data_IF_373216267745
#
_entry.id   IF_373216267745
#
_cell.length_a   1.000
_cell.length_b   1.000
_cell.length_c   1.000
_cell.angle_alpha   90.00
_cell.angle_beta   90.00
_cell.angle_gamma   90.00
#
_symmetry.space_group_name_H-M   'P 1'
#
loop_
_entity.id
_entity.type
_entity.pdbx_description
1 polymer ?
#
# COMPACT_ATOMS: atom_id res chain seq x y z
N UNK A 1 -22.28 -17.44 -26.72
CA UNK A 1 -20.77 -17.10 -27.20
C UNK A 1 -20.81 -15.38 -26.46
N UNK A 2 -20.59 -15.93 -25.35
CA UNK A 2 -20.23 -14.18 -24.48
C UNK A 2 -18.97 -14.01 -24.94
N UNK A 3 -18.89 -12.62 -25.50
CA UNK A 3 -17.19 -11.77 -25.88
C UNK A 3 -17.23 -11.46 -24.08
N UNK A 4 -15.99 -12.53 -23.89
CA UNK A 4 -15.09 -11.42 -22.90
C UNK A 4 -14.29 -10.37 -23.13
N UNK A 5 -14.44 -9.31 -22.94
CA UNK A 5 -13.36 -7.70 -22.74
C UNK A 5 -12.33 -8.14 -22.69
N UNK A 6 -10.89 -8.59 -22.72
CA UNK A 6 -9.77 -8.30 -21.96
C UNK A 6 -9.70 -6.55 -22.02
N UNK A 7 -9.96 -5.81 -21.05
CA UNK A 7 -9.16 -4.29 -20.87
C UNK A 7 -7.85 -4.11 -20.47
N UNK A 8 -7.21 -4.14 -21.10
CA UNK A 8 -5.85 -4.25 -20.93
C UNK A 8 -5.37 -2.67 -20.57
N UNK A 9 -5.33 -2.26 -19.41
CA UNK A 9 -5.07 -1.13 -19.00
C UNK A 9 -3.35 -0.35 -18.90
N UNK A 10 -3.39 0.30 -20.16
CA UNK A 10 -2.39 0.79 -20.26
C UNK A 10 -2.27 2.02 -19.73
N UNK A 11 -1.82 2.44 -18.75
CA UNK A 11 -1.39 3.98 -17.97
C UNK A 11 -0.47 4.45 -18.95
N UNK A 12 -1.00 5.34 -19.84
CA UNK A 12 -0.40 6.11 -20.62
C UNK A 12 -0.59 7.70 -20.01
N UNK A 13 0.45 8.35 -19.42
CA UNK A 13 -0.59 10.32 -18.84
C UNK A 13 1.25 10.61 -20.15
N UNK A 14 0.99 10.78 -21.16
CA UNK A 14 1.48 12.07 -21.91
C UNK A 14 0.38 13.24 -21.84
N UNK A 15 1.12 14.33 -21.17
CA UNK A 15 0.15 15.29 -21.69
C UNK A 15 1.65 16.82 -22.15
N UNK A 16 1.68 16.82 -23.37
CA UNK A 16 2.75 17.99 -24.15
C UNK A 16 1.13 19.03 -24.28
N UNK A 17 2.39 20.17 -23.91
CA UNK A 17 1.64 21.57 -24.03
C UNK A 17 2.80 22.21 -24.91
N UNK A 18 2.15 22.46 -26.09
CA UNK A 18 3.19 23.14 -27.73
C UNK A 18 3.07 24.70 -27.20
N UNK A 19 3.82 25.46 -28.03
CA UNK A 19 3.95 26.44 -28.42
C UNK A 19 5.97 27.16 -28.00
N UNK A 20 6.84 27.57 -28.81
CA UNK A 20 6.76 27.96 -30.10
C UNK A 20 8.16 28.49 -30.25
N UNK A 21 8.93 28.36 -31.28
CA UNK A 21 10.17 28.79 -32.48
C UNK A 21 11.29 29.69 -31.77
N UNK A 22 12.51 29.12 -32.18
CA UNK A 22 13.53 30.03 -32.31
C UNK A 22 14.74 29.35 -32.85
N UNK A 23 14.95 29.49 -34.60
CA UNK A 23 15.49 28.33 -35.40
C UNK A 23 16.80 28.98 -34.97
N UNK A 24 17.66 27.77 -35.72
CA UNK A 24 19.34 27.82 -35.92
C UNK A 24 20.42 28.18 -35.26
N UNK A 25 21.70 27.97 -35.94
CA UNK A 25 21.92 26.95 -36.63
C UNK A 25 23.56 27.26 -36.45
N UNK A 26 24.50 26.44 -36.33
CA UNK A 26 26.17 25.91 -36.76
C UNK A 26 27.06 26.11 -35.52
N UNK A 27 28.57 25.82 -36.04
CA UNK A 27 29.53 25.01 -35.21
C UNK A 27 30.44 26.19 -34.55
N UNK A 28 30.84 25.43 -33.77
CA UNK A 28 32.68 26.13 -33.41
C UNK A 28 33.41 26.67 -32.67
N UNK A 29 34.30 26.22 -31.73
CA UNK A 29 35.27 26.63 -31.47
C UNK A 29 36.13 28.06 -30.64
N UNK A 30 36.28 27.65 -29.46
CA UNK A 30 37.55 28.13 -28.72
C UNK A 30 37.50 29.14 -27.56
N UNK A 31 38.07 28.93 -27.00
CA UNK A 31 39.09 29.52 -25.79
C UNK A 31 38.20 30.39 -25.11
N UNK A 32 38.98 30.09 -23.80
CA UNK A 32 39.54 30.85 -22.52
C UNK A 32 39.25 32.46 -22.10
N UNK A 33 39.45 33.38 -21.19
CA UNK A 33 40.22 33.92 -20.11
C UNK A 33 39.42 34.28 -18.61
N UNK A 34 39.72 34.05 -17.31
CA UNK A 34 39.78 34.74 -16.62
C UNK A 34 39.77 35.54 -16.36
N UNK A 35 39.03 36.81 -15.33
CA UNK A 35 39.46 37.94 -14.20
C UNK A 35 38.81 37.92 -13.01
N UNK A 36 39.01 38.05 -11.67
CA UNK A 36 38.74 38.09 -10.74
C UNK A 36 37.82 39.22 -10.57
N UNK A 37 37.21 39.64 -9.80
CA UNK A 37 36.92 41.19 -8.65
C UNK A 37 36.63 40.59 -6.87
N UNK A 38 37.34 40.96 -6.34
CA UNK A 38 36.81 40.77 -4.78
C UNK A 38 36.75 41.93 -4.43
N UNK A 39 35.90 42.10 -3.67
CA UNK A 39 35.57 43.80 -2.75
C UNK A 39 34.84 43.43 -1.58
N UNK A 40 35.66 43.75 -0.47
CA UNK A 40 35.22 43.59 1.16
C UNK A 40 35.05 45.44 1.51
N UNK A 41 33.49 45.03 1.99
CA UNK A 41 33.13 45.94 3.30
C UNK A 41 32.36 46.05 4.28
N UNK A 42 33.03 46.12 5.58
CA UNK A 42 32.53 45.64 6.63
C UNK A 42 31.66 46.18 7.63
N UNK A 43 31.51 45.74 8.88
CA UNK A 43 30.78 46.63 10.12
C UNK A 43 29.33 46.74 10.34
N UNK A 44 29.00 45.82 11.33
CA UNK A 44 29.40 45.83 12.79
C UNK A 44 27.95 46.84 13.24
N UNK A 45 27.31 46.39 14.31
CA UNK A 45 26.43 46.97 15.66
C UNK A 45 25.60 45.71 16.44
N UNK A 46 26.11 46.36 17.44
CA UNK A 46 25.59 46.07 18.27
C UNK A 46 24.31 46.91 19.18
N UNK A 47 23.37 45.68 19.95
CA UNK A 47 23.04 46.16 21.09
C UNK A 47 21.69 45.18 21.56
N UNK A 48 22.28 45.05 23.01
CA UNK A 48 20.84 43.96 23.63
C UNK A 48 19.74 45.06 23.88
N UNK A 49 18.41 44.41 24.52
CA UNK A 49 18.41 44.65 25.66
C UNK A 49 17.12 43.31 26.70
N UNK A 50 16.88 43.14 27.70
CA UNK A 50 16.00 42.08 28.38
C UNK A 50 14.82 42.87 29.18
N UNK A 51 13.42 42.27 28.95
CA UNK A 51 12.78 42.77 29.63
C UNK A 51 11.65 41.66 29.95
N UNK A 52 11.56 41.00 31.15
CA UNK A 52 11.18 40.60 32.05
C UNK A 52 9.16 41.56 32.32
N UNK A 53 8.09 41.05 32.20
CA UNK A 53 7.24 41.18 33.05
C UNK A 53 6.14 39.92 33.36
N UNK A 54 5.56 39.25 34.40
CA UNK A 54 4.67 38.48 34.97
C UNK A 54 3.36 39.55 35.09
N UNK A 55 2.86 39.49 34.98
CA UNK A 55 1.67 39.72 36.39
C UNK A 55 0.12 38.72 35.75
N UNK A 56 -0.80 38.25 36.97
CA UNK A 56 -1.21 37.45 37.50
C UNK A 56 -2.63 38.47 36.62
N UNK A 57 -4.32 37.43 37.08
CA UNK A 57 -5.23 38.09 37.14
C UNK A 57 -6.59 37.21 36.96
N UNK A 58 -6.72 36.67 37.78
CA UNK A 58 -7.70 35.84 38.55
C UNK A 58 -9.05 37.04 38.81
N UNK A 59 -10.41 36.41 37.91
CA UNK A 59 -11.62 36.59 38.31
C UNK A 59 -12.58 35.61 38.32
N UNK A 60 -12.97 35.05 38.75
CA UNK A 60 -14.33 34.81 38.99
C UNK A 60 -15.68 35.13 38.78
N UNK A 61 -17.15 34.71 37.99
CA UNK A 61 -17.79 34.32 39.04
C UNK A 61 -18.65 34.25 38.02
N UNK A 62 -19.54 32.46 38.31
CA UNK A 62 -21.12 32.77 38.26
C UNK A 62 -22.04 32.83 36.73
N UNK A 63 -22.25 31.68 36.23
CA UNK A 63 -23.57 31.25 35.78
C UNK A 63 -24.62 29.94 35.91
N UNK A 64 -25.10 29.53 36.66
CA UNK A 64 -26.20 28.93 36.00
C UNK A 64 -27.57 28.54 35.19
N UNK A 65 -27.25 27.69 34.69
CA UNK A 65 -28.30 27.17 33.66
C UNK A 65 -28.25 25.43 33.48
N UNK A 66 -30.02 25.17 34.17
CA UNK A 66 -29.78 23.72 34.23
C UNK A 66 -30.90 23.65 32.91
N UNK A 67 -30.79 22.77 32.08
CA UNK A 67 -31.65 22.43 30.72
C UNK A 67 -31.22 20.63 30.73
N UNK A 68 -32.30 20.12 31.19
CA UNK A 68 -33.14 19.10 30.54
C UNK A 68 -33.30 18.89 28.90
N UNK A 69 -32.39 17.82 28.91
CA UNK A 69 -32.44 17.16 27.75
C UNK A 69 -32.99 15.88 27.46
N UNK A 70 -33.79 15.18 27.86
CA UNK A 70 -34.07 14.00 27.51
C UNK A 70 -34.35 13.42 25.73
N UNK A 71 -32.95 12.58 25.64
CA UNK A 71 -32.97 12.16 24.16
C UNK A 71 -33.11 11.26 24.38
N UNK A 72 -34.10 10.17 23.53
CA UNK A 72 -34.77 9.34 23.19
C UNK A 72 -33.87 8.26 22.39
N UNK A 73 -32.92 7.39 22.63
CA UNK A 73 -32.37 6.69 21.76
C UNK A 73 -33.39 5.82 21.19
N UNK A 74 -33.88 6.15 19.73
CA UNK A 74 -33.95 5.22 19.08
C UNK A 74 -32.79 4.13 18.60
N UNK A 75 -32.30 3.33 19.52
CA UNK A 75 -31.61 2.18 19.32
C UNK A 75 -32.41 0.99 18.72
N UNK A 76 -32.41 0.92 17.20
CA UNK A 76 -33.09 0.29 16.84
C UNK A 76 -31.98 -0.76 16.43
N UNK A 77 -31.48 -1.65 17.31
CA UNK A 77 -30.54 -2.99 17.45
C UNK A 77 -31.43 -3.62 16.38
N UNK A 78 -30.60 -3.39 15.66
CA UNK A 78 -31.51 -4.48 13.98
C UNK A 78 -30.23 -5.66 14.50
N UNK A 79 -30.54 -6.90 15.13
CA UNK A 79 -30.01 -7.81 15.42
C UNK A 79 -29.37 -8.81 14.53
N UNK A 80 -28.64 -7.96 13.19
CA UNK A 80 -27.71 -8.45 12.17
C UNK A 80 -27.88 -9.93 12.18
N UNK A 81 -28.70 -10.81 11.60
CA UNK A 81 -28.51 -12.36 11.35
C UNK A 81 -27.19 -12.46 10.57
N UNK A 82 -26.27 -12.90 12.02
CA UNK A 82 -25.20 -13.43 11.65
C UNK A 82 -24.91 -13.75 10.35
N UNK A 83 -24.37 -13.02 9.28
CA UNK A 83 -24.10 -13.29 7.55
C UNK A 83 -23.80 -15.13 8.06
N UNK A 84 -24.32 -15.37 6.95
CA UNK A 84 -23.41 -16.87 6.66
C UNK A 84 -21.96 -17.01 6.12
N UNK A 85 -21.52 -17.81 6.84
CA UNK A 85 -19.25 -17.82 6.54
C UNK A 85 -20.15 -18.26 5.03
N UNK A 86 -19.68 -18.43 4.00
CA UNK A 86 -19.11 -18.30 2.78
C UNK A 86 -18.25 -19.63 2.55
N UNK A 87 -17.97 -20.42 1.71
CA UNK A 87 -16.67 -21.29 1.36
C UNK A 87 -15.82 -19.89 -0.18
N UNK A 88 -14.38 -20.28 0.14
CA UNK A 88 -13.53 -19.77 -1.07
C UNK A 88 -14.37 -19.76 -2.22
N UNK A 89 -15.02 -20.95 -2.67
CA UNK A 89 -15.29 -20.58 -4.11
C UNK A 89 -16.61 -19.79 -4.40
N UNK A 90 -17.56 -20.10 -2.92
CA UNK A 90 -18.39 -18.92 -3.47
C UNK A 90 -17.95 -17.59 -3.34
N UNK A 91 -17.17 -17.18 -2.00
CA UNK A 91 -16.24 -16.00 -2.01
C UNK A 91 -15.89 -15.52 -3.91
N UNK A 92 -15.50 -16.32 -4.50
CA UNK A 92 -14.98 -16.21 -5.57
C UNK A 92 -15.81 -15.39 -6.58
N UNK A 93 -17.13 -16.71 -6.54
CA UNK A 93 -17.95 -16.43 -7.47
C UNK A 93 -18.91 -15.36 -7.23
N UNK A 94 -18.71 -14.47 -5.79
CA UNK A 94 -19.49 -13.56 -5.53
C UNK A 94 -19.51 -11.88 -6.33
N UNK A 95 -20.27 -11.77 -6.77
CA UNK A 95 -20.29 -9.89 -7.22
C UNK A 95 -19.74 -9.17 -6.63
N UNK A 96 -19.24 -8.22 -6.93
CA UNK A 96 -18.56 -7.35 -6.98
C UNK A 96 -19.91 -6.11 -6.07
N UNK A 97 -18.92 -5.63 -5.24
CA UNK A 97 -19.98 -4.64 -4.01
C UNK A 97 -20.92 -5.48 -3.50
N UNK A 98 -21.19 -6.70 -3.61
CA UNK A 98 -21.93 -7.48 -2.87
C UNK A 98 -21.05 -7.88 -1.25
N UNK A 99 -22.00 -8.02 0.34
CA UNK A 99 -21.46 -7.66 1.41
C UNK A 99 -20.92 -9.61 1.15
N UNK A 100 -20.05 -10.00 1.83
CA UNK A 100 -19.30 -11.08 2.31
C UNK A 100 -18.56 -11.31 3.38
N UNK A 101 -19.02 -13.02 3.84
CA UNK A 101 -18.67 -13.33 5.32
C UNK A 101 -17.54 -14.49 5.27
N UNK A 102 -15.98 -14.31 5.39
CA UNK A 102 -15.36 -15.45 5.41
C UNK A 102 -14.66 -15.77 6.92
N UNK A 103 -14.65 -17.12 6.93
CA UNK A 103 -13.47 -17.46 8.10
C UNK A 103 -12.00 -17.56 7.25
N UNK A 104 -10.96 -17.01 7.93
CA UNK A 104 -9.68 -17.34 6.89
C UNK A 104 -8.93 -17.11 8.30
N UNK A 105 -7.10 -17.49 7.95
CA UNK A 105 -6.50 -16.66 8.87
C UNK A 105 -4.95 -16.26 8.06
N UNK A 106 -4.93 -15.15 9.57
CA UNK A 106 -4.26 -14.01 9.05
C UNK A 106 -2.19 -15.15 8.59
N UNK A 107 -1.94 -14.17 7.83
CA UNK A 107 -0.79 -15.13 7.15
C UNK A 107 0.57 -13.50 7.06
N UNK A 108 -0.01 -12.59 7.16
CA UNK A 108 0.84 -11.23 7.04
C UNK A 108 -0.07 -9.76 7.52
N UNK A 109 0.29 -9.23 8.08
CA UNK A 109 -0.58 -7.49 8.40
C UNK A 109 0.37 -6.67 7.82
N UNK A 110 -0.16 -5.26 7.58
CA UNK A 110 0.50 -4.31 7.32
C UNK A 110 0.62 -3.23 8.27
N UNK A 111 0.88 -2.24 7.85
CA UNK A 111 0.73 -1.26 9.39
C UNK A 111 -0.49 -0.94 9.45
N UNK A 112 -0.69 -0.60 11.21
CA UNK A 112 -1.77 -0.07 11.30
C UNK A 112 -2.00 1.44 11.15
N UNK A 113 -3.34 2.26 11.78
CA UNK A 113 -3.19 3.35 11.52
C UNK A 113 -5.08 3.49 11.25
N UNK A 114 -5.21 4.97 12.10
CA UNK A 114 -6.59 5.29 12.25
C UNK A 114 -7.42 4.18 12.42
N UNK A 115 -7.55 3.41 13.63
CA UNK A 115 -7.94 2.26 13.49
C UNK A 115 -8.29 1.37 12.83
N UNK A 116 -7.71 1.22 12.16
CA UNK A 116 -7.50 0.06 10.66
C UNK A 116 -6.39 -0.47 10.35
N UNK A 117 -6.68 -1.41 9.92
CA UNK A 117 -5.31 -2.54 9.25
C UNK A 117 -5.56 -3.22 8.17
N UNK A 118 -4.63 -3.57 7.26
CA UNK A 118 -4.42 -4.05 5.97
C UNK A 118 -3.88 -5.45 6.45
N UNK A 119 -4.48 -6.64 5.70
CA UNK A 119 -4.30 -7.95 6.17
C UNK A 119 -4.33 -8.65 4.61
N UNK A 120 -2.75 -9.46 5.13
CA UNK A 120 -2.95 -10.83 4.00
C UNK A 120 -3.33 -12.37 4.45
N UNK A 121 -4.43 -13.11 3.91
CA UNK A 121 -5.29 -14.19 5.43
C UNK A 121 -5.07 -14.93 3.77
N UNK A 122 -5.31 -16.15 4.32
CA UNK A 122 -5.22 -17.73 3.54
C UNK A 122 -5.84 -18.83 4.37
N UNK A 123 -6.46 -19.87 3.98
CA UNK A 123 -7.23 -21.30 4.47
C UNK A 123 -6.28 -21.84 3.11
N UNK A 124 -6.73 -22.95 3.72
CA UNK A 124 -6.53 -24.26 2.42
C UNK A 124 -6.76 -24.17 1.09
N UNK A 125 -8.40 -23.57 0.61
CA UNK A 125 -8.45 -23.24 -0.35
C UNK A 125 -8.63 -21.87 -1.00
N UNK A 126 -8.17 -21.19 -0.28
CA UNK A 126 -7.90 -19.67 -1.21
C UNK A 126 -6.73 -18.61 -0.29
N UNK A 127 -7.17 -17.37 -0.63
CA UNK A 127 -6.64 -15.83 0.06
C UNK A 127 -7.12 -14.83 0.28
N UNK A 128 -7.52 -13.79 0.84
CA UNK A 128 -8.31 -12.76 0.87
C UNK A 128 -7.36 -11.91 1.10
N UNK A 129 -7.47 -10.70 0.47
CA UNK A 129 -7.20 -9.51 1.05
C UNK A 129 -8.00 -8.71 1.58
N UNK A 130 -7.75 -8.08 2.58
CA UNK A 130 -8.40 -7.50 3.55
C UNK A 130 -8.00 -6.40 3.93
N UNK A 131 -8.54 -5.06 2.85
CA UNK A 131 -8.36 -3.88 2.85
C UNK A 131 -8.89 -2.79 4.14
N UNK A 132 -7.85 -1.69 4.96
CA UNK A 132 -8.55 -1.30 5.59
C UNK A 132 -9.02 -1.45 6.80
N UNK A 133 -9.47 -3.14 6.83
CA UNK A 133 -10.07 -3.74 8.00
C UNK A 133 -10.22 -2.68 9.12
N UNK A 134 -11.82 -2.25 9.69
CA UNK A 134 -11.80 -2.11 11.30
C UNK A 134 -11.04 -2.36 12.57
N UNK A 135 -10.26 -2.01 13.21
CA UNK A 135 -9.19 -2.97 14.00
C UNK A 135 -8.53 -1.90 15.19
N UNK A 136 -8.73 -2.18 16.44
CA UNK A 136 -7.97 -1.48 17.66
C UNK A 136 -6.84 -1.77 17.46
N UNK A 137 -6.14 -0.95 17.93
CA UNK A 137 -4.49 -0.87 18.33
C UNK A 137 -4.15 -2.27 19.02
N UNK A 138 -5.16 -2.11 20.41
CA UNK A 138 -5.13 -3.79 20.57
C UNK A 138 -4.96 -4.80 20.26
N UNK A 139 -6.13 -4.80 19.36
CA UNK A 139 -6.91 -6.38 18.43
C UNK A 139 -5.60 -6.63 17.50
N UNK A 140 -5.06 -5.22 16.71
CA UNK A 140 -4.10 -5.35 15.55
C UNK A 140 -3.07 -6.01 16.04
N UNK A 141 -2.28 -5.98 17.50
CA UNK A 141 -1.16 -6.85 18.39
C UNK A 141 -1.90 -7.94 18.44
N UNK A 142 -3.00 -8.79 18.26
CA UNK A 142 -3.24 -10.08 18.30
C UNK A 142 -3.10 -10.77 17.05
N UNK A 143 -3.27 -10.08 15.80
CA UNK A 143 -3.45 -10.10 14.51
C UNK A 143 -2.23 -10.76 13.85
N UNK A 144 -1.29 -11.68 14.04
CA UNK A 144 -0.31 -12.21 14.14
C UNK A 144 -0.31 -13.67 12.97
N UNK A 145 0.67 -14.14 12.73
CA UNK A 145 0.36 -15.27 11.55
C UNK A 145 -0.18 -16.34 11.86
N UNK A 146 -1.28 -16.87 11.30
CA UNK A 146 -2.45 -18.21 11.82
C UNK A 146 -2.86 -18.19 13.11
N UNK A 147 -3.36 -16.35 13.24
CA UNK A 147 -4.84 -16.44 13.80
C UNK A 147 -5.62 -16.50 12.79
N UNK A 148 -6.76 -17.58 13.44
CA UNK A 148 -8.07 -17.61 12.82
C UNK A 148 -9.21 -16.52 13.09
N UNK A 149 -9.64 -15.76 12.39
CA UNK A 149 -10.42 -14.65 12.23
C UNK A 149 -11.85 -14.75 10.94
N UNK A 150 -13.06 -14.42 11.57
CA UNK A 150 -14.06 -14.31 10.81
C UNK A 150 -14.45 -12.79 10.29
N UNK A 151 -14.03 -12.86 8.98
CA UNK A 151 -14.32 -11.40 8.55
C UNK A 151 -15.30 -11.21 7.29
N UNK A 152 -16.37 -9.49 7.48
CA UNK A 152 -17.58 -9.48 7.23
C UNK A 152 -17.23 -7.92 6.87
N UNK A 153 -17.77 -7.86 5.27
CA UNK A 153 -17.10 -6.56 4.31
C UNK A 153 -18.27 -6.70 2.89
N UNK A 154 -17.34 -6.53 2.13
CA UNK A 154 -18.01 -5.87 1.01
C UNK A 154 -16.64 -5.92 -0.06
N UNK A 155 -17.15 -6.86 -0.60
CA UNK A 155 -16.01 -6.91 -2.11
C UNK A 155 -15.94 -6.39 -3.28
N UNK A 156 -14.90 -6.10 -3.64
CA UNK A 156 -14.30 -5.01 -4.06
C UNK A 156 -12.98 -5.24 -4.94
N UNK A 157 -12.65 -4.41 -6.12
CA UNK A 157 -11.66 -4.53 -7.09
C UNK A 157 -11.14 -2.91 -7.34
N UNK A 158 -9.23 -3.09 -6.40
CA UNK A 158 -9.16 -1.91 -6.95
C UNK A 158 -7.89 -2.15 -7.81
N UNK A 159 -7.62 -1.85 -9.26
CA UNK A 159 -6.73 -1.75 -9.73
C UNK A 159 -6.50 -3.06 -10.07
N UNK A 160 -7.30 -4.36 -9.95
CA UNK A 160 -7.11 -5.61 -10.43
C UNK A 160 -7.14 -6.25 -9.48
N UNK A 161 -6.67 -5.63 -8.80
CA UNK A 161 -6.28 -6.60 -7.06
C UNK A 161 -8.30 -6.75 -6.36
N UNK A 162 -8.57 -8.17 -6.60
CA UNK A 162 -9.31 -8.64 -5.00
C UNK A 162 -9.28 -8.07 -3.79
N UNK A 163 -10.54 -7.88 -3.23
CA UNK A 163 -10.19 -7.27 -2.11
C UNK A 163 -11.42 -7.36 -1.19
N UNK A 164 -11.30 -7.52 -0.22
CA UNK A 164 -12.31 -7.25 0.91
C UNK A 164 -12.42 -5.94 1.77
N UNK A 165 -13.28 -4.99 1.54
CA UNK A 165 -13.71 -3.42 2.11
C UNK A 165 -14.46 -3.52 3.29
N UNK A 166 -14.26 -2.57 3.64
CA UNK A 166 -15.44 -1.62 4.74
C UNK A 166 -15.79 -2.90 5.64
N UNK A 167 -14.24 -3.84 6.30
CA UNK A 167 -14.71 -4.54 7.18
C UNK A 167 -14.26 -4.68 8.17
N UNK A 168 -15.49 -5.24 9.42
CA UNK A 168 -15.03 -5.73 10.78
C UNK A 168 -14.93 -7.26 10.70
N UNK A 169 -14.21 -7.57 11.75
CA UNK A 169 -13.95 -9.53 12.30
C UNK A 169 -14.44 -9.09 13.80
N UNK A 170 -13.90 -11.04 13.83
CA UNK A 170 -14.19 -11.31 15.38
C UNK A 170 -13.11 -12.90 15.27
N UNK A 171 -12.44 -12.39 16.51
CA UNK A 171 -11.52 -13.63 16.65
C UNK A 171 -12.14 -15.11 16.95
N UNK A 172 -12.02 -15.99 16.31
CA UNK A 172 -12.58 -17.52 15.97
C UNK A 172 -11.85 -18.01 17.61
N UNK A 173 -12.46 -17.75 18.36
CA UNK A 173 -11.67 -18.57 19.80
C UNK A 173 -11.68 -20.15 19.44
N UNK A 174 -10.41 -20.56 20.25
CA UNK A 174 -10.24 -22.05 19.96
C UNK A 174 -9.83 -22.88 19.30
N UNK A 175 -10.00 -22.00 18.04
CA UNK A 175 -9.19 -22.46 16.27
C UNK A 175 -7.48 -22.73 16.58
N UNK A 176 -7.57 -24.28 16.03
CA UNK A 176 -6.24 -24.20 15.68
C UNK A 176 -5.98 -23.28 14.58
N UNK A 177 -4.24 -23.09 14.77
CA UNK A 177 -3.78 -22.22 14.00
C UNK A 177 -3.10 -22.99 12.74
N UNK A 178 -3.29 -22.02 11.54
CA UNK A 178 -3.12 -22.39 10.38
C UNK A 178 -1.82 -21.22 9.29
N UNK A 179 -0.70 -21.71 8.95
CA UNK A 179 0.19 -21.14 8.08
C UNK A 179 0.46 -21.70 6.83
N UNK A 180 -0.24 -20.47 5.80
CA UNK A 180 -0.30 -21.55 4.47
C UNK A 180 1.20 -21.64 4.00
N UNK A 181 1.52 -22.99 3.24
CA UNK A 181 2.79 -23.29 2.73
C UNK A 181 2.66 -22.53 1.30
N UNK A 182 4.42 -21.29 0.70
CA UNK A 182 4.09 -20.97 -0.36
C UNK A 182 3.87 -21.74 -1.37
N UNK A 183 3.53 -21.73 -2.21
CA UNK A 183 2.85 -22.37 -3.33
C UNK A 183 4.21 -22.09 -4.36
N UNK A 184 4.37 -22.44 -4.98
CA UNK A 184 5.25 -21.99 -6.49
C UNK A 184 4.68 -22.32 -7.43
N UNK A 185 4.50 -20.86 -8.31
CA UNK A 185 3.79 -20.56 -9.29
C UNK A 185 4.75 -19.88 -10.98
N UNK A 186 5.79 -20.51 -10.57
CA UNK A 186 6.66 -20.04 -11.44
C UNK A 186 6.05 -20.01 -13.00
N UNK A 187 5.49 -21.49 -13.08
CA UNK A 187 5.20 -22.08 -14.08
C UNK A 187 4.15 -21.65 -14.83
N UNK A 188 3.38 -20.00 -14.17
CA UNK A 188 2.17 -19.64 -14.70
C UNK A 188 2.90 -18.09 -15.00
N UNK A 189 4.22 -17.96 -14.72
CA UNK A 189 4.10 -16.48 -15.21
C UNK A 189 4.01 -16.22 -16.82
N UNK A 190 3.62 -14.89 -17.17
CA UNK A 190 3.17 -15.17 -18.27
C UNK A 190 1.74 -15.56 -18.99
N UNK A 191 1.60 -16.33 -17.89
CA UNK A 191 0.07 -17.02 -18.81
C UNK A 191 -1.03 -16.65 -17.83
N UNK A 192 -2.63 -16.80 -18.17
CA UNK A 192 -3.74 -16.33 -17.88
C UNK A 192 -4.02 -16.83 -16.57
N UNK A 193 -3.46 -18.07 -16.15
CA UNK A 193 -3.27 -18.87 -15.15
C UNK A 193 -2.90 -18.29 -13.43
N UNK A 194 -1.95 -17.26 -14.12
CA UNK A 194 -1.47 -16.72 -13.00
C UNK A 194 -2.20 -15.92 -11.63
N UNK A 195 -3.84 -15.58 -12.14
CA UNK A 195 -4.42 -15.06 -11.57
C UNK A 195 -5.06 -15.52 -10.41
N UNK A 196 -5.23 -16.96 -10.96
CA UNK A 196 -5.86 -17.84 -9.98
C UNK A 196 -5.27 -18.32 -8.59
N UNK A 197 -4.15 -17.29 -8.17
CA UNK A 197 -3.04 -17.46 -7.29
C UNK A 197 -3.24 -16.11 -6.85
N UNK A 198 -3.74 -15.16 -6.81
CA UNK A 198 -4.00 -13.84 -6.02
C UNK A 198 -4.01 -13.91 -5.00
N UNK A 199 -3.34 -13.38 -4.50
CA UNK A 199 -3.14 -13.05 -2.84
C UNK A 199 -2.88 -14.12 -1.73
N UNK A 200 -2.35 -15.13 -2.67
CA UNK A 200 -1.97 -16.32 -1.74
C UNK A 200 -0.45 -16.02 -1.71
N UNK A 201 0.32 -16.85 -0.44
CA UNK A 201 1.49 -16.69 -0.11
C UNK A 201 2.17 -17.60 -0.94
N UNK A 202 2.83 -17.57 -2.20
CA UNK A 202 3.47 -18.03 -3.47
C UNK A 202 4.80 -17.33 -3.46
N UNK A 203 5.70 -18.67 -4.18
CA UNK A 203 7.08 -18.15 -4.33
C UNK A 203 7.27 -18.35 -5.75
N UNK A 204 8.53 -17.74 -6.43
CA UNK A 204 8.80 -18.11 -7.66
C UNK A 204 10.39 -18.36 -7.79
N UNK A 205 10.74 -19.36 -8.13
CA UNK A 205 12.10 -20.07 -8.35
C UNK A 205 12.74 -19.95 -9.63
N UNK A 206 14.17 -20.28 -9.32
CA UNK A 206 15.01 -20.65 -10.92
C UNK A 206 14.91 -20.04 -11.58
N UNK A 207 14.43 -18.73 -11.31
CA UNK A 207 14.34 -16.53 -12.34
C UNK A 207 16.08 -16.24 -12.45
N UNK A 208 16.36 -15.62 -12.70
CA UNK A 208 17.73 -14.90 -12.83
C UNK A 208 17.03 -13.17 -13.20
N UNK A 209 18.00 -12.52 -12.23
CA UNK A 209 17.84 -11.08 -12.17
C UNK A 209 18.07 -10.31 -13.62
N UNK A 210 17.42 -9.70 -14.06
CA UNK A 210 18.00 -8.68 -15.06
C UNK A 210 18.18 -7.57 -14.81
N UNK A 211 19.16 -6.54 -16.10
CA UNK A 211 19.37 -5.18 -15.48
C UNK A 211 17.87 -4.57 -16.18
N UNK A 212 17.55 -3.92 -14.45
CA UNK A 212 16.42 -3.05 -14.76
C UNK A 212 17.04 -1.48 -15.22
N UNK A 213 17.82 -0.90 -15.99
CA UNK A 213 18.45 -0.05 -16.51
C UNK A 213 19.15 -0.19 -17.32
N UNK A 214 19.27 1.16 -17.98
CA UNK A 214 20.69 0.33 -19.20
C UNK A 214 22.43 0.73 -18.48
N UNK A 215 22.17 1.35 -17.37
CA UNK A 215 23.32 0.84 -16.47
C UNK A 215 23.62 -0.08 -15.57
N UNK A 216 22.61 -0.49 -15.55
CA UNK A 216 22.90 -2.16 -15.08
C UNK A 216 22.13 -2.63 -13.62
N UNK A 217 21.68 -1.36 -13.01
CA UNK A 217 21.25 -1.41 -11.94
C UNK A 217 20.05 -2.75 -11.53
N UNK A 218 19.99 -3.62 -10.80
CA UNK A 218 19.01 -4.85 -10.38
C UNK A 218 17.69 -4.45 -9.85
N UNK A 219 17.21 -3.26 -9.48
CA UNK A 219 16.58 -2.86 -9.40
C UNK A 219 16.44 -0.99 -9.55
N UNK A 220 14.81 -0.48 -9.67
CA UNK A 220 14.52 1.04 -9.51
C UNK A 220 13.75 0.98 -8.75
N UNK A 221 13.72 2.15 -7.71
CA UNK A 221 12.96 3.08 -7.05
C UNK A 221 11.88 3.82 -8.17
N UNK A 222 10.78 3.47 -8.05
CA UNK A 222 9.46 3.93 -9.13
C UNK A 222 9.96 3.08 -10.30
N UNK A 223 8.91 3.14 -11.27
CA UNK A 223 9.09 2.52 -12.62
C UNK A 223 10.07 2.88 -13.45
N UNK A 224 10.57 4.18 -13.06
CA UNK A 224 11.13 5.03 -13.91
C UNK A 224 12.54 5.62 -13.50
N UNK A 225 12.98 4.33 -12.19
CA UNK A 225 14.30 5.27 -11.11
C UNK A 225 14.32 6.48 -11.04
N UNK A 226 13.35 7.11 -10.70
CA UNK A 226 12.86 8.83 -10.03
C UNK A 226 13.07 8.70 -8.88
N UNK A 227 12.83 7.73 -7.79
CA UNK A 227 12.44 7.64 -6.45
C UNK A 227 13.66 7.18 -5.83
N UNK A 228 13.18 6.87 -3.98
CA UNK A 228 13.93 7.17 -3.52
C UNK A 228 13.77 5.96 -2.14
N UNK A 229 14.43 5.32 -1.27
CA UNK A 229 13.82 4.69 -0.11
C UNK A 229 12.35 5.19 0.34
N UNK A 230 11.81 4.11 -0.10
CA UNK A 230 10.44 4.12 0.82
C UNK A 230 9.56 4.28 -0.38
N UNK A 231 9.59 4.53 -1.82
CA UNK A 231 9.05 4.02 -2.91
C UNK A 231 8.86 2.68 -3.34
N UNK A 232 7.98 2.45 -4.22
CA UNK A 232 7.83 1.38 -4.59
C UNK A 232 9.27 0.77 -5.56
N UNK A 233 9.70 -0.84 -5.16
CA UNK A 233 10.89 -1.67 -6.07
C UNK A 233 10.31 -2.20 -7.32
N UNK A 234 11.10 -1.74 -8.46
CA UNK A 234 10.38 -2.80 -9.46
C UNK A 234 12.00 -3.09 -10.00
N UNK A 235 11.64 -4.63 -10.52
CA UNK A 235 13.09 -5.25 -10.53
C UNK A 235 12.92 -6.40 -11.78
N UNK A 236 13.09 -6.40 -12.70
CA UNK A 236 13.06 -7.51 -13.75
C UNK A 236 13.74 -8.71 -13.82
N UNK A 237 13.14 -10.10 -13.76
CA UNK A 237 13.72 -11.50 -14.39
C UNK A 237 13.55 -12.03 -15.11
N UNK A 238 14.47 -12.90 -15.29
CA UNK A 238 14.05 -13.94 -17.04
C UNK A 238 14.05 -15.65 -16.15
N UNK A 239 12.69 -16.24 -17.33
CA UNK A 239 13.01 -17.16 -16.78
C UNK A 239 14.63 -18.04 -17.91
N UNK A 240 14.25 -19.52 -17.57
CA UNK A 240 15.36 -20.13 -18.38
C UNK A 240 15.27 -20.33 -19.79
N UNK A 241 13.93 -19.97 -20.68
CA UNK A 241 13.50 -19.49 -21.70
C UNK A 241 13.98 -18.14 -22.05
N UNK A 242 14.42 -16.97 -21.66
CA UNK A 242 14.34 -16.03 -21.72
C UNK A 242 13.69 -15.02 -21.79
N UNK A 243 12.46 -15.63 -21.35
CA UNK A 243 11.14 -14.42 -21.28
C UNK A 243 11.38 -14.04 -20.03
N UNK A 244 11.05 -12.49 -20.29
CA UNK A 244 11.24 -11.66 -19.38
C UNK A 244 9.99 -10.78 -18.27
N UNK A 245 9.74 -11.06 -16.78
CA UNK A 245 9.04 -10.48 -16.43
C UNK A 245 9.26 -9.22 -15.71
N UNK A 246 8.40 -8.40 -15.39
CA UNK A 246 8.45 -6.89 -14.29
C UNK A 246 8.00 -7.47 -13.01
N UNK A 247 8.88 -7.19 -11.72
CA UNK A 247 8.00 -7.55 -10.57
C UNK A 247 8.19 -6.25 -9.81
N UNK A 248 6.95 -5.88 -8.94
CA UNK A 248 6.68 -4.95 -8.41
C UNK A 248 6.76 -5.42 -6.73
N UNK A 249 7.26 -4.55 -6.00
CA UNK A 249 7.62 -4.45 -4.70
C UNK A 249 6.97 -3.25 -4.05
N UNK A 250 5.61 -3.20 -3.70
CA UNK A 250 4.76 -1.75 -3.50
C UNK A 250 5.07 -1.48 -2.17
N UNK A 251 5.91 -0.67 -1.65
CA UNK A 251 6.14 0.05 -0.61
C UNK A 251 4.53 0.49 0.32
N UNK A 252 3.52 1.25 -0.69
CA UNK A 252 2.21 1.52 0.28
C UNK A 252 2.12 0.12 1.31
N UNK A 253 2.47 -0.73 0.75
CA UNK A 253 1.43 -2.23 1.34
C UNK A 253 2.83 -3.08 2.03
N UNK A 254 4.10 -2.98 2.41
CA UNK A 254 5.04 -3.71 2.58
C UNK A 254 6.29 -2.77 3.54
N UNK A 255 5.95 -1.25 2.95
CA UNK A 255 7.09 -0.05 3.54
C UNK A 255 8.30 -0.68 3.55
N UNK A 256 9.31 0.43 3.74
CA UNK A 256 10.72 0.14 3.28
C UNK A 256 11.33 -0.39 4.39
N UNK A 257 11.19 -1.39 5.65
CA UNK A 257 11.30 -2.26 6.60
C UNK A 257 11.38 -3.71 6.55
N UNK A 258 10.58 -3.98 5.98
CA UNK A 258 9.72 -5.53 5.48
C UNK A 258 11.36 -6.38 4.68
N UNK A 259 11.23 -7.49 5.23
CA UNK A 259 11.70 -9.05 4.84
C UNK A 259 12.05 -8.94 3.29
N UNK A 260 11.04 -8.41 2.12
CA UNK A 260 10.58 -8.93 0.79
C UNK A 260 11.29 -7.34 0.17
N UNK A 261 11.25 -5.96 1.01
CA UNK A 261 11.64 -4.78 0.36
C UNK A 261 13.19 -4.61 0.69
N UNK A 262 13.86 -5.38 1.51
CA UNK A 262 15.33 -5.78 2.20
C UNK A 262 15.84 -6.72 1.28
N UNK A 263 14.77 -7.98 0.40
CA UNK A 263 15.60 -9.08 -0.45
C UNK A 263 15.88 -8.07 -1.83
N UNK A 264 14.97 -6.96 -2.28
CA UNK A 264 15.24 -6.45 -3.51
C UNK A 264 16.50 -5.33 -3.67
N UNK A 265 16.23 -4.55 -2.33
CA UNK A 265 17.64 -3.51 -2.03
C UNK A 265 18.81 -5.00 -2.37
N UNK A 266 18.68 -5.87 -1.79
CA UNK A 266 20.47 -6.78 -1.91
C UNK A 266 20.46 -7.53 -3.39
N UNK A 267 19.70 -7.86 -4.30
CA UNK A 267 19.96 -8.14 -5.15
C UNK A 267 21.42 -7.82 -6.03
#
# INVERSE_FOLDING_TARGET
MKKKFALLSACVLVMAATTSCGKNQDEATTTTTTVADATTVAEDTTAAEDTTVAEDTTVAEDTTAAEDTTVAEDTTATTAEAAAVMSYADYVAADVDTAVTVETYVQATQSWWDNTITAYTQDADGAYFIYGMACSEEDAAKLVPGTKIKVSGYKSIWSGEVEIVDATFEFVEGADSYIAPATDVTAFLGTDDIENYMNQFVSFKGLTVEAASEDGAAFLYKYDGSGADGDDLYFNVSDANGNKYSFTVESYLCDNTTDVYSAVKNL
#
